data_IF_614136779500
#
_entry.id   IF_614136779500
#
_cell.length_a   1.000
_cell.length_b   1.000
_cell.length_c   1.000
_cell.angle_alpha   90.00
_cell.angle_beta   90.00
_cell.angle_gamma   90.00
#
_symmetry.space_group_name_H-M   'P 1'
#
loop_
_entity.id
_entity.type
_entity.pdbx_description
1 polymer ?
#
# COMPACT_ATOMS: atom_id res chain seq x y z
N UNK A 1 27.34 -31.07 -6.61
CA UNK A 1 26.66 -30.37 -7.12
C UNK A 1 25.45 -29.28 -7.08
N UNK A 2 25.45 -28.32 -6.37
CA UNK A 2 24.46 -27.80 -5.77
C UNK A 2 23.47 -27.21 -6.92
N UNK A 3 22.33 -27.89 -8.11
CA UNK A 3 21.84 -27.12 -8.93
C UNK A 3 20.45 -26.31 -8.65
N UNK A 4 20.93 -25.24 -8.57
CA UNK A 4 19.99 -23.71 -8.20
C UNK A 4 18.62 -24.32 -8.95
N UNK A 5 17.55 -24.67 -8.49
CA UNK A 5 16.24 -24.70 -9.03
C UNK A 5 16.08 -22.89 -10.03
N UNK A 6 15.59 -23.15 -11.02
CA UNK A 6 15.01 -22.06 -11.50
C UNK A 6 13.85 -21.70 -11.30
N UNK A 7 13.69 -20.99 -10.09
CA UNK A 7 12.50 -19.98 -9.53
C UNK A 7 11.71 -19.69 -10.89
N UNK A 8 10.99 -20.37 -11.32
CA UNK A 8 9.88 -19.51 -12.36
C UNK A 8 9.53 -18.31 -12.18
N UNK A 9 9.59 -17.47 -12.74
CA UNK A 9 8.94 -15.86 -11.73
C UNK A 9 7.86 -15.62 -12.43
N UNK A 10 6.62 -15.73 -11.32
CA UNK A 10 5.57 -15.80 -11.72
C UNK A 10 5.18 -14.19 -12.15
N UNK A 11 5.11 -13.75 -13.03
CA UNK A 11 4.54 -12.26 -13.61
C UNK A 11 3.63 -11.73 -12.97
N UNK A 12 2.43 -12.66 -11.97
CA UNK A 12 1.15 -12.49 -11.64
C UNK A 12 1.01 -12.31 -10.38
N UNK A 13 0.36 -11.87 -9.48
CA UNK A 13 -0.39 -12.44 -8.11
C UNK A 13 -1.66 -12.44 -7.18
N UNK A 14 -1.88 -12.98 -7.15
CA UNK A 14 -3.44 -12.21 -6.55
C UNK A 14 -3.18 -11.92 -5.31
N UNK A 15 -4.19 -10.63 -4.65
CA UNK A 15 -3.49 -10.03 -3.54
C UNK A 15 -5.24 -10.61 -2.89
N UNK A 16 -5.43 -10.75 -1.57
CA UNK A 16 -6.25 -11.33 -0.37
C UNK A 16 -6.57 -9.95 0.83
N UNK A 17 -7.54 -9.52 0.95
CA UNK A 17 -7.26 -8.28 1.98
C UNK A 17 -8.37 -9.00 3.23
N UNK A 18 -8.15 -8.84 4.02
CA UNK A 18 -9.34 -9.17 5.40
C UNK A 18 -10.56 -9.10 5.07
N UNK A 19 -11.36 -10.17 5.67
CA UNK A 19 -12.54 -10.61 5.94
C UNK A 19 -13.52 -9.83 6.03
N UNK A 20 -14.36 -9.16 5.94
CA UNK A 20 -15.04 -8.87 6.23
C UNK A 20 -15.93 -9.28 7.65
N UNK A 21 -16.96 -8.32 8.43
CA UNK A 21 -17.93 -8.96 9.46
C UNK A 21 -19.26 -10.22 8.92
N UNK A 22 -18.94 -11.01 9.54
CA UNK A 22 -20.55 -11.56 9.62
C UNK A 22 -21.37 -11.07 9.33
N UNK A 23 -22.13 -11.07 8.11
CA UNK A 23 -23.57 -10.59 7.53
C UNK A 23 -24.72 -10.58 8.34
N UNK A 24 -24.45 -12.20 9.51
CA UNK A 24 -25.26 -12.04 10.59
C UNK A 24 -24.77 -12.10 12.25
N UNK A 25 -25.31 -11.18 13.25
CA UNK A 25 -24.82 -11.31 14.33
C UNK A 25 -25.20 -12.67 15.42
N UNK A 26 -26.00 -13.18 15.12
CA UNK A 26 -25.79 -14.94 15.41
C UNK A 26 -26.50 -15.65 14.56
N UNK A 27 -26.16 -16.88 14.67
CA UNK A 27 -26.46 -17.80 14.08
C UNK A 27 -25.66 -17.74 12.38
N UNK A 28 -26.01 -18.69 11.46
CA UNK A 28 -24.74 -18.59 10.25
C UNK A 28 -25.60 -17.57 9.20
N UNK A 29 -24.47 -16.75 8.74
CA UNK A 29 -24.38 -15.84 7.80
C UNK A 29 -23.13 -16.08 7.41
N UNK A 30 -22.98 -15.34 6.16
CA UNK A 30 -21.13 -15.21 5.04
C UNK A 30 -20.01 -13.73 5.32
N UNK A 31 -19.15 -13.80 5.34
CA UNK A 31 -18.41 -13.14 5.03
C UNK A 31 -17.33 -12.66 4.16
N UNK A 32 -17.39 -11.87 3.34
CA UNK A 32 -16.60 -11.51 1.98
C UNK A 32 -15.18 -10.74 2.45
N UNK A 33 -14.77 -10.99 1.20
CA UNK A 33 -12.94 -10.24 1.09
C UNK A 33 -12.81 -9.65 0.17
N UNK A 34 -12.10 -8.72 -0.07
CA UNK A 34 -11.68 -8.16 -1.62
C UNK A 34 -10.33 -8.96 -1.89
N UNK A 35 -10.61 -9.77 -3.11
CA UNK A 35 -9.78 -10.16 -4.21
C UNK A 35 -9.41 -9.55 -5.36
N UNK A 36 -7.47 -9.70 -5.66
CA UNK A 36 -7.57 -8.42 -6.71
C UNK A 36 -6.41 -8.56 -7.18
N UNK A 37 -6.11 -8.69 -8.76
CA UNK A 37 -4.70 -9.63 -9.35
C UNK A 37 -4.17 -8.49 -10.01
N UNK A 38 -2.45 -9.03 -9.90
CA UNK A 38 -1.47 -7.61 -9.56
C UNK A 38 -0.30 -8.20 -10.47
N UNK A 39 0.23 -7.45 -11.34
CA UNK A 39 1.57 -7.81 -12.08
C UNK A 39 2.62 -7.78 -10.46
N UNK A 40 3.62 -8.72 -10.72
CA UNK A 40 4.55 -9.01 -10.29
C UNK A 40 6.38 -8.49 -10.86
N UNK A 41 7.17 -8.23 -10.56
CA UNK A 41 8.35 -8.04 -11.31
C UNK A 41 9.10 -8.70 -10.60
N UNK A 42 10.41 -8.94 -11.62
CA UNK A 42 11.32 -10.09 -11.21
C UNK A 42 11.91 -10.46 -9.90
N UNK A 43 12.01 -9.35 -9.44
CA UNK A 43 12.19 -8.79 -7.86
C UNK A 43 10.90 -9.12 -6.71
N UNK A 44 10.17 -9.61 -7.16
CA UNK A 44 8.97 -9.78 -6.27
C UNK A 44 7.64 -8.57 -5.54
N UNK A 45 8.32 -7.56 -6.19
CA UNK A 45 7.33 -6.24 -6.13
C UNK A 45 6.04 -6.32 -7.08
N UNK A 46 5.10 -6.19 -6.16
CA UNK A 46 3.70 -6.34 -6.89
C UNK A 46 3.16 -5.22 -7.08
N UNK A 47 2.68 -4.52 -8.25
CA UNK A 47 2.29 -3.48 -8.59
C UNK A 47 1.17 -2.93 -7.75
N UNK A 48 0.57 -2.06 -7.19
CA UNK A 48 -0.12 -1.70 -6.10
C UNK A 48 -1.75 -1.62 -7.33
N UNK A 49 -1.09 -1.27 -8.32
CA UNK A 49 -2.84 -0.94 -9.43
C UNK A 49 -3.09 -2.57 -9.50
N UNK A 50 -4.45 -2.68 -8.96
CA UNK A 50 -4.83 -4.17 -9.62
C UNK A 50 -5.63 -4.05 -11.39
N UNK A 51 -5.58 -5.27 -12.00
CA UNK A 51 -5.76 -5.97 -13.10
C UNK A 51 -7.04 -6.33 -13.26
N UNK A 52 -7.47 -6.15 -14.12
CA UNK A 52 -8.80 -7.58 -14.57
C UNK A 52 -8.44 -8.31 -14.10
N UNK A 53 -9.55 -9.37 -13.67
CA UNK A 53 -9.49 -10.60 -12.54
C UNK A 53 -9.14 -11.47 -13.99
N UNK A 54 -9.61 -11.66 -15.15
CA UNK A 54 -8.88 -12.56 -15.72
C UNK A 54 -7.66 -13.06 -16.42
N UNK A 55 -6.97 -12.42 -15.90
CA UNK A 55 -5.34 -11.81 -16.46
C UNK A 55 -4.68 -12.86 -15.65
N UNK A 56 -5.09 -13.00 -14.25
CA UNK A 56 -4.68 -13.59 -13.29
C UNK A 56 -5.10 -15.58 -13.46
N UNK A 57 -3.99 -16.24 -13.00
CA UNK A 57 -4.69 -17.57 -13.32
C UNK A 57 -5.49 -18.10 -12.29
N UNK A 58 -7.13 -18.43 -12.88
CA UNK A 58 -8.32 -18.50 -11.81
C UNK A 58 -8.32 -19.50 -11.16
N UNK A 59 -7.40 -20.57 -11.28
CA UNK A 59 -7.30 -21.99 -10.18
C UNK A 59 -6.62 -21.38 -8.90
N UNK A 60 -5.54 -20.16 -9.39
CA UNK A 60 -5.54 -20.16 -7.74
C UNK A 60 -5.91 -18.78 -7.29
N UNK A 61 -7.06 -18.39 -7.52
CA UNK A 61 -7.73 -17.44 -7.21
C UNK A 61 -8.50 -17.55 -5.58
N UNK A 62 -8.00 -17.06 -4.74
CA UNK A 62 -8.43 -17.06 -3.52
C UNK A 62 -9.81 -16.56 -2.71
N UNK A 63 -10.09 -17.76 -2.24
CA UNK A 63 -11.79 -17.72 -1.96
C UNK A 63 -12.33 -16.22 -1.55
N UNK A 64 -13.45 -16.03 -2.21
CA UNK A 64 -13.82 -14.27 -2.20
C UNK A 64 -14.88 -14.30 -1.01
N UNK A 65 -15.66 -15.74 -0.76
CA UNK A 65 -16.93 -15.44 0.31
C UNK A 65 -16.55 -17.00 1.24
N UNK A 66 -16.90 -16.54 2.22
CA UNK A 66 -17.15 -18.22 3.12
C UNK A 66 -18.39 -17.77 4.21
N UNK A 67 -18.85 -18.71 4.55
CA UNK A 67 -19.31 -19.47 5.74
C UNK A 67 -18.86 -18.89 6.97
N UNK A 68 -19.87 -18.09 7.99
CA UNK A 68 -19.27 -17.72 9.29
C UNK A 68 -21.05 -18.17 10.15
N UNK A 69 -20.10 -18.62 11.25
CA UNK A 69 -21.45 -19.20 11.86
C UNK A 69 -20.83 -18.64 14.05
N UNK A 70 -21.89 -17.19 13.89
CA UNK A 70 -22.47 -16.55 15.40
C UNK A 70 -22.38 -16.35 16.49
N UNK A 71 -22.61 -17.91 16.67
CA UNK A 71 -23.30 -18.24 17.53
C UNK A 71 -24.39 -18.68 17.51
N UNK A 72 -25.50 -19.49 18.35
CA UNK A 72 -27.04 -19.95 18.21
C UNK A 72 -28.07 -18.68 18.46
N UNK A 73 -28.59 -18.54 17.03
CA UNK A 73 -29.98 -17.56 17.50
C UNK A 73 -30.90 -17.88 18.75
N UNK A 74 -30.71 -19.41 18.87
CA UNK A 74 -31.52 -19.90 19.72
C UNK A 74 -31.29 -20.12 20.87
N UNK A 75 -30.05 -19.06 21.55
CA UNK A 75 -29.54 -18.98 22.86
C UNK A 75 -30.60 -17.68 23.34
N UNK A 76 -31.40 -17.25 22.69
CA UNK A 76 -32.28 -15.88 22.97
C UNK A 76 -31.13 -14.70 23.43
N UNK A 77 -30.06 -14.70 22.80
CA UNK A 77 -29.38 -13.83 23.49
C UNK A 77 -27.88 -12.91 22.37
N UNK A 78 -27.86 -12.56 21.79
CA UNK A 78 -26.32 -12.55 21.11
C UNK A 78 -25.87 -11.07 21.08
N UNK A 79 -24.23 -11.19 20.90
CA UNK A 79 -23.09 -10.09 21.01
C UNK A 79 -23.57 -9.08 19.39
N UNK A 80 -23.50 -7.58 19.38
CA UNK A 80 -24.12 -7.36 18.72
C UNK A 80 -22.61 -6.42 18.57
N UNK A 81 -21.81 -5.93 17.76
CA UNK A 81 -20.45 -5.32 17.69
C UNK A 81 -20.88 -3.58 17.39
N UNK A 82 -20.72 -2.64 18.04
CA UNK A 82 -20.55 -1.24 17.92
C UNK A 82 -19.87 -0.44 16.82
N UNK A 83 -19.56 0.59 16.87
CA UNK A 83 -18.70 1.26 15.45
C UNK A 83 -17.24 0.75 16.29
N UNK A 84 -16.65 0.70 15.02
CA UNK A 84 -14.89 0.83 15.20
C UNK A 84 -14.75 2.31 15.83
N UNK A 85 -13.35 2.13 16.53
CA UNK A 85 -13.07 3.52 17.08
C UNK A 85 -12.07 4.32 15.97
N UNK A 86 -11.86 5.55 16.08
CA UNK A 86 -10.99 6.42 15.27
C UNK A 86 -9.38 5.21 15.25
N UNK A 87 -8.66 5.44 14.53
CA UNK A 87 -7.21 4.59 14.47
C UNK A 87 -6.24 4.85 15.16
N UNK A 88 -5.67 4.26 15.60
CA UNK A 88 -4.99 4.81 16.79
C UNK A 88 -3.52 5.61 16.88
N UNK A 89 -3.45 5.64 15.37
CA UNK A 89 -2.22 6.58 14.95
C UNK A 89 -2.97 7.67 13.94
N UNK A 90 -2.43 8.38 13.90
CA UNK A 90 -2.77 9.74 12.56
C UNK A 90 -2.12 9.22 11.92
N UNK A 91 -1.47 8.69 11.34
CA UNK A 91 -0.98 8.56 9.69
C UNK A 91 -0.53 6.90 9.87
N UNK A 92 0.14 6.28 9.16
CA UNK A 92 0.89 4.66 9.22
C UNK A 92 -0.47 4.01 9.42
N UNK A 93 0.54 2.98 9.89
CA UNK A 93 -0.02 1.66 10.78
C UNK A 93 -1.13 2.04 11.69
N UNK A 94 -2.21 1.89 12.18
CA UNK A 94 -2.48 1.76 13.78
C UNK A 94 -3.89 0.49 14.19
N UNK A 95 -4.36 0.71 14.94
CA UNK A 95 -5.29 -0.26 15.44
C UNK A 95 -6.64 0.70 15.77
N UNK A 96 -7.60 -0.11 15.46
CA UNK A 96 -9.23 0.36 16.23
C UNK A 96 -9.48 -0.57 17.24
N UNK A 97 -10.42 0.05 18.01
CA UNK A 97 -11.12 -1.17 18.70
C UNK A 97 -12.16 -0.60 19.04
N UNK A 98 -13.74 -1.82 19.00
CA UNK A 98 -14.71 -1.81 19.33
C UNK A 98 -15.24 -2.18 20.67
N UNK A 99 -16.44 -1.71 21.02
CA UNK A 99 -17.60 -2.57 22.32
C UNK A 99 -17.94 -3.54 21.73
N UNK A 100 -18.30 -4.53 22.08
CA UNK A 100 -19.46 -5.64 22.23
C UNK A 100 -20.34 -5.30 23.22
N UNK A 101 -21.43 -5.11 23.04
CA UNK A 101 -22.71 -5.44 23.71
C UNK A 101 -23.69 -6.63 23.35
N UNK A 102 -24.52 -7.13 24.33
CA UNK A 102 -25.15 -8.10 24.67
C UNK A 102 -26.75 -7.69 24.13
N UNK A 103 -27.06 -8.52 23.55
CA UNK A 103 -28.87 -7.85 23.05
C UNK A 103 -29.55 -9.40 23.06
N UNK A 104 -30.82 -9.14 23.68
CA UNK A 104 -32.11 -10.12 23.36
C UNK A 104 -32.49 -10.22 21.96
N UNK A 105 -33.24 -11.39 21.50
CA UNK A 105 -33.96 -11.41 19.85
C UNK A 105 -35.31 -10.32 19.86
N UNK A 106 -35.42 -9.82 21.25
CA UNK A 106 -36.29 -8.16 20.92
C UNK A 106 -35.97 -7.01 20.84
N UNK A 107 -34.39 -7.53 20.72
CA UNK A 107 -33.29 -6.25 19.82
C UNK A 107 -33.46 -5.53 21.44
N UNK A 108 -33.11 -5.79 23.16
CA UNK A 108 -33.28 -4.93 24.37
C UNK A 108 -31.74 -5.35 24.87
N UNK A 109 -31.00 -4.33 25.06
CA UNK A 109 -29.72 -4.52 25.55
C UNK A 109 -29.80 -5.32 27.07
N UNK A 110 -29.04 -6.48 27.01
CA UNK A 110 -29.35 -6.95 28.31
C UNK A 110 -28.01 -6.94 29.00
N UNK A 111 -27.40 -7.52 30.24
CA UNK A 111 -26.20 -7.95 30.48
C UNK A 111 -25.28 -8.76 30.15
N UNK A 112 -24.05 -8.19 29.74
CA UNK A 112 -22.51 -8.73 29.48
C UNK A 112 -22.72 -10.49 29.72
N UNK A 113 -23.10 -10.70 30.69
CA UNK A 113 -23.06 -11.86 31.18
C UNK A 113 -23.72 -13.25 30.67
N UNK A 114 -24.79 -12.77 30.05
CA UNK A 114 -25.59 -13.68 29.18
C UNK A 114 -25.28 -13.99 28.02
N UNK A 115 -24.42 -13.13 27.46
CA UNK A 115 -24.22 -13.43 26.34
C UNK A 115 -22.78 -14.41 26.80
N UNK A 116 -22.55 -15.95 25.95
CA UNK A 116 -21.63 -16.28 25.91
C UNK A 116 -19.89 -15.70 25.58
N UNK A 117 -19.04 -15.98 26.54
CA UNK A 117 -18.12 -14.97 26.72
C UNK A 117 -16.51 -15.80 24.81
N UNK A 118 -17.20 -17.31 25.01
CA UNK A 118 -16.39 -17.71 23.66
C UNK A 118 -16.74 -16.96 22.41
N UNK A 119 -17.85 -16.49 21.79
CA UNK A 119 -18.44 -15.87 20.74
C UNK A 119 -18.01 -14.34 20.81
N UNK A 120 -17.51 -14.05 21.61
CA UNK A 120 -17.06 -12.33 22.13
C UNK A 120 -16.21 -12.39 21.56
N UNK A 121 -15.07 -13.56 21.55
CA UNK A 121 -13.49 -13.40 21.05
C UNK A 121 -13.90 -13.86 19.56
N UNK A 122 -14.18 -14.91 18.83
CA UNK A 122 -14.93 -14.67 17.65
C UNK A 122 -14.92 -13.21 16.94
N UNK A 123 -15.76 -12.52 17.13
CA UNK A 123 -16.58 -11.44 16.81
C UNK A 123 -15.14 -10.31 16.80
N UNK A 124 -14.31 -9.93 17.30
CA UNK A 124 -13.07 -9.73 16.78
C UNK A 124 -13.85 -8.34 17.73
N UNK A 125 -12.22 -7.35 18.81
CA UNK A 125 -12.56 -6.21 19.17
C UNK A 125 -11.52 -5.47 18.99
N UNK A 126 -10.40 -5.90 18.21
CA UNK A 126 -9.63 -5.51 17.79
C UNK A 126 -8.92 -4.93 16.31
N UNK A 127 -8.77 -4.56 15.39
CA UNK A 127 -8.62 -4.62 13.67
C UNK A 127 -7.37 -3.72 13.75
N UNK A 128 -6.65 -3.99 12.78
CA UNK A 128 -5.34 -2.96 11.85
C UNK A 128 -6.64 -2.27 11.01
N UNK A 129 -5.25 -1.10 11.06
CA UNK A 129 -5.86 0.29 10.03
C UNK A 129 -4.67 0.67 9.77
N UNK A 130 -4.57 1.23 8.07
CA UNK A 130 -3.84 2.30 7.49
C UNK A 130 -4.41 3.16 7.06
N UNK A 131 -4.66 4.55 7.43
CA UNK A 131 -4.85 5.79 7.29
C UNK A 131 -4.37 6.47 5.65
N UNK A 132 -2.82 6.67 5.56
CA UNK A 132 -1.99 7.26 4.97
C UNK A 132 -0.57 7.08 5.39
N UNK A 133 0.20 6.95 4.52
CA UNK A 133 1.73 7.26 5.09
C UNK A 133 2.02 8.50 5.90
N UNK A 134 3.17 7.71 6.57
CA UNK A 134 3.13 9.06 7.60
C UNK A 134 3.93 10.02 7.20
N UNK A 135 5.15 9.65 6.49
CA UNK A 135 5.87 11.17 5.84
C UNK A 135 5.07 11.58 4.39
N UNK A 136 5.72 12.73 3.87
CA UNK A 136 5.12 13.45 3.00
C UNK A 136 5.29 12.91 1.45
N UNK A 137 4.53 12.48 0.54
CA UNK A 137 4.43 11.75 -0.43
C UNK A 137 4.61 12.73 -1.85
N UNK A 138 5.39 14.09 -1.68
CA UNK A 138 5.21 15.04 -2.31
C UNK A 138 6.59 16.17 -2.03
N UNK A 139 7.15 17.05 -2.42
CA UNK A 139 7.87 17.76 -2.13
C UNK A 139 7.19 19.22 -1.90
N UNK A 140 5.92 19.57 -2.73
CA UNK A 140 4.40 20.27 -1.54
C UNK A 140 3.80 19.86 -0.41
N UNK A 141 3.81 18.89 -0.34
CA UNK A 141 3.42 18.14 1.34
C UNK A 141 4.30 18.01 2.25
N UNK A 142 5.72 18.30 2.30
CA UNK A 142 6.94 18.64 2.93
C UNK A 142 6.90 19.95 3.07
N UNK A 143 6.32 21.10 1.78
CA UNK A 143 6.02 22.62 2.09
C UNK A 143 4.89 23.01 3.15
N UNK A 144 3.77 22.23 2.65
CA UNK A 144 2.72 22.61 3.33
C UNK A 144 2.71 22.25 4.70
N UNK A 145 2.84 20.45 5.12
CA UNK A 145 2.67 20.20 6.18
C UNK A 145 4.12 20.08 6.99
N UNK A 146 5.35 20.10 6.56
CA UNK A 146 6.65 19.77 7.43
C UNK A 146 7.53 21.08 7.33
N UNK A 147 6.60 22.55 6.64
CA UNK A 147 7.13 23.83 6.72
C UNK A 147 9.15 24.02 6.34
N UNK A 148 9.36 23.07 5.10
CA UNK A 148 10.37 22.53 4.60
C UNK A 148 10.72 23.67 2.94
N UNK A 149 11.52 24.26 3.04
CA UNK A 149 11.17 25.53 2.32
C UNK A 149 12.70 25.41 1.31
N UNK A 150 13.99 24.87 1.73
CA UNK A 150 14.89 24.86 1.03
C UNK A 150 15.17 23.53 0.51
N UNK A 151 15.30 23.77 -1.19
CA UNK A 151 15.97 22.43 -2.23
C UNK A 151 16.74 21.70 -1.28
N UNK A 152 16.65 20.34 -2.12
CA UNK A 152 17.75 19.46 -0.94
C UNK A 152 17.22 18.27 -1.69
N UNK A 153 17.69 16.92 -1.32
CA UNK A 153 17.23 15.29 -1.16
C UNK A 153 16.11 15.47 0.04
N UNK A 154 15.32 14.91 -0.26
CA UNK A 154 14.24 14.69 0.58
C UNK A 154 13.54 12.86 0.77
N UNK A 155 13.20 12.84 1.98
CA UNK A 155 12.63 11.14 1.80
C UNK A 155 11.24 11.31 1.71
N UNK A 156 10.84 11.27 0.47
CA UNK A 156 9.38 10.91 0.51
C UNK A 156 9.13 9.67 0.27
N UNK A 157 7.71 9.13 0.78
CA UNK A 157 6.84 8.64 0.51
C UNK A 157 6.32 8.17 -0.48
N UNK A 158 6.92 7.45 -1.89
CA UNK A 158 6.49 6.48 -2.93
C UNK A 158 5.73 5.45 -2.42
N UNK A 159 4.42 4.94 -2.33
CA UNK A 159 3.23 3.77 -3.11
C UNK A 159 4.43 2.98 -1.26
N UNK A 160 4.29 3.68 -0.45
CA UNK A 160 4.74 2.98 0.94
C UNK A 160 6.02 2.87 1.00
N UNK A 161 6.72 2.84 0.19
CA UNK A 161 8.04 2.99 0.49
C UNK A 161 8.79 4.58 0.39
N UNK A 162 9.68 4.35 1.32
CA UNK A 162 10.84 5.73 1.17
C UNK A 162 11.26 5.74 0.21
N UNK A 163 11.39 7.17 -0.51
CA UNK A 163 12.49 7.34 -1.44
C UNK A 163 13.75 8.07 -0.98
N UNK A 164 14.61 8.80 -1.54
CA UNK A 164 14.89 9.88 -2.02
C UNK A 164 15.05 10.55 -3.29
N UNK A 165 14.39 11.59 -3.19
CA UNK A 165 14.86 12.46 -4.46
C UNK A 165 14.84 13.89 -4.13
N UNK A 166 15.59 14.70 -5.27
CA UNK A 166 15.61 16.03 -5.00
C UNK A 166 14.51 16.60 -4.73
N UNK A 167 14.19 17.68 -4.18
CA UNK A 167 12.83 18.54 -4.27
C UNK A 167 13.69 20.04 -4.91
N UNK A 168 13.24 20.64 -5.69
CA UNK A 168 13.72 21.59 -6.20
C UNK A 168 12.49 23.46 -6.20
N UNK A 169 13.42 24.35 -6.04
CA UNK A 169 11.71 25.00 -6.07
C UNK A 169 11.41 25.36 -4.80
N UNK A 170 11.84 24.83 -3.90
CA UNK A 170 10.76 24.24 -2.56
C UNK A 170 10.49 26.13 -1.66
N UNK A 171 11.24 27.32 -2.39
CA UNK A 171 10.56 28.31 -2.21
C UNK A 171 9.54 28.84 -2.75
N UNK A 172 9.23 28.28 -3.92
CA UNK A 172 8.27 28.68 -4.52
C UNK A 172 6.33 27.70 -4.37
N UNK A 173 5.38 28.17 -4.51
CA UNK A 173 3.97 27.83 -4.64
C UNK A 173 4.52 26.17 -5.53
N UNK A 174 5.00 25.53 -6.05
CA UNK A 174 5.12 24.79 -6.99
C UNK A 174 6.18 24.07 -6.54
N UNK A 175 6.69 23.60 -6.20
CA UNK A 175 8.35 22.39 -5.84
C UNK A 175 8.34 21.36 -6.78
N UNK A 176 9.03 21.59 -7.36
CA UNK A 176 9.35 20.75 -8.78
C UNK A 176 10.30 19.56 -7.74
N UNK A 177 10.54 17.93 -8.57
CA UNK A 177 10.27 16.84 -8.39
C UNK A 177 11.76 15.90 -9.15
N UNK A 178 12.66 15.88 -8.28
CA UNK A 178 13.79 15.00 -9.25
C UNK A 178 14.13 13.58 -8.66
N UNK A 179 14.39 13.09 -9.73
CA UNK A 179 14.89 11.58 -9.41
C UNK A 179 16.30 11.59 -9.16
N UNK A 180 16.99 11.82 -7.93
CA UNK A 180 18.55 11.47 -7.88
C UNK A 180 19.07 10.40 -7.98
N UNK A 181 19.94 10.16 -9.00
CA UNK A 181 20.53 9.49 -9.84
C UNK A 181 22.04 8.83 -8.70
N UNK A 182 21.93 8.03 -7.86
CA UNK A 182 22.71 7.52 -6.77
C UNK A 182 24.10 7.19 -6.95
N UNK A 183 24.66 7.04 -8.35
CA UNK A 183 25.30 6.92 -9.28
C UNK A 183 26.69 8.27 -9.44
N UNK A 184 26.48 9.33 -8.62
CA UNK A 184 26.79 10.71 -8.72
C UNK A 184 26.68 11.42 -10.38
N UNK A 185 27.52 12.44 -10.33
CA UNK A 185 27.66 13.34 -11.75
C UNK A 185 28.76 12.73 -12.61
N UNK A 186 29.32 11.72 -12.37
CA UNK A 186 30.37 11.00 -13.02
C UNK A 186 29.65 9.62 -14.40
N UNK A 187 28.41 9.38 -13.53
CA UNK A 187 27.69 8.22 -14.18
C UNK A 187 26.45 8.73 -14.96
N UNK A 188 26.23 10.26 -14.60
CA UNK A 188 24.77 10.53 -15.39
C UNK A 188 24.88 11.10 -16.81
N UNK A 189 24.70 9.91 -17.48
CA UNK A 189 24.80 10.10 -19.23
C UNK A 189 23.37 10.15 -19.74
N UNK A 190 22.77 11.87 -19.64
CA UNK A 190 21.79 11.69 -19.92
C UNK A 190 22.14 13.18 -20.99
N UNK A 191 23.36 13.17 -21.44
CA UNK A 191 24.00 14.67 -22.74
C UNK A 191 22.89 14.59 -24.12
N UNK A 192 22.00 15.67 -23.79
CA UNK A 192 21.16 16.29 -24.39
C UNK A 192 21.68 17.13 -25.39
N UNK A 193 22.93 16.91 -26.51
CA UNK A 193 23.14 17.98 -27.08
C UNK A 193 21.70 18.76 -28.44
N UNK A 194 21.93 20.11 -28.07
CA UNK A 194 20.87 21.03 -28.65
C UNK A 194 21.21 20.57 -30.62
N UNK A 195 22.46 20.12 -30.65
CA UNK A 195 22.41 20.02 -32.35
C UNK A 195 23.46 18.56 -32.07
N UNK A 196 23.05 18.00 -33.42
CA UNK A 196 23.74 17.33 -34.20
C UNK A 196 25.04 16.85 -34.21
N UNK A 197 25.85 16.28 -33.84
CA UNK A 197 27.20 15.95 -33.80
C UNK A 197 27.66 15.67 -35.66
N UNK A 198 28.51 15.82 -35.94
CA UNK A 198 28.75 15.61 -37.78
C UNK A 198 29.46 14.30 -37.37
N UNK A 199 30.27 13.78 -35.98
CA UNK A 199 30.73 12.40 -35.98
C UNK A 199 30.67 12.11 -34.24
N UNK A 200 29.46 11.05 -34.66
CA UNK A 200 29.35 10.86 -32.87
C UNK A 200 30.25 10.20 -32.23
N UNK A 201 31.49 9.39 -32.93
CA UNK A 201 32.36 8.83 -32.00
C UNK A 201 33.48 9.95 -31.32
N UNK A 202 33.74 11.17 -31.99
CA UNK A 202 35.09 12.02 -31.76
C UNK A 202 34.44 12.76 -30.81
N UNK A 203 33.23 12.75 -29.92
CA UNK A 203 33.14 14.04 -28.88
C UNK A 203 31.85 13.50 -27.96
N UNK A 204 32.23 13.12 -26.71
CA UNK A 204 33.70 13.73 -25.97
C UNK A 204 34.26 12.63 -25.71
N UNK A 205 35.63 11.84 -26.36
CA UNK A 205 36.32 10.96 -25.63
C UNK A 205 36.86 11.46 -24.37
N UNK A 206 36.70 10.24 -23.52
CA UNK A 206 37.26 10.81 -21.90
C UNK A 206 36.50 11.69 -21.23
N UNK A 207 35.17 11.81 -21.76
CA UNK A 207 34.19 13.00 -20.48
C UNK A 207 34.29 14.13 -19.91
N UNK A 208 35.61 14.59 -20.73
CA UNK A 208 35.53 16.35 -20.47
C UNK A 208 34.73 17.14 -21.58
N UNK A 209 34.07 18.04 -20.96
CA UNK A 209 33.13 18.81 -21.66
C UNK A 209 34.02 19.88 -22.58
N UNK A 210 33.95 20.07 -24.00
CA UNK A 210 34.56 20.33 -25.18
C UNK A 210 33.58 21.69 -25.89
N UNK A 211 33.83 22.76 -25.66
CA UNK A 211 33.22 23.87 -27.02
C UNK A 211 33.05 23.66 -28.12
N UNK A 212 34.23 23.11 -28.56
CA UNK A 212 34.97 22.85 -29.63
C UNK A 212 34.44 22.30 -30.78
N UNK A 213 33.45 21.16 -30.43
CA UNK A 213 32.65 20.24 -31.17
C UNK A 213 32.13 20.60 -32.71
N UNK A 214 32.19 20.17 -33.57
CA UNK A 214 31.76 20.05 -34.73
C UNK A 214 30.49 19.36 -35.03
N UNK A 215 29.22 20.42 -35.08
CA UNK A 215 27.49 20.21 -34.90
C UNK A 215 27.28 20.75 -35.80
N UNK A 216 26.45 20.00 -36.49
CA UNK A 216 25.05 20.41 -37.20
C UNK A 216 24.28 21.16 -36.59
#
# INVERSE_FOLDING_TARGET
MVRHCAAEHCPLAWRSGDWSECTRTCGEGAQVRRVTCHRVNMYGWIDPTPLDHSICPTEERPISSRSCLVGHCNDGVFWKPGPWSACSAPCGHGRQKRRLRCYDDLGKRVHNSNCRAALKRKLGRKRKCFLRPCGALSCQELQERMSVRTDGEQEIYVRGRAVSLYCGRMNTTSPQEYISLSSGESSNYSEVYGKRLTNPDTCPYGGARVDYCDCL
#
